data_IF_362696165469
#
_entry.id   IF_362696165469
#
_cell.length_a   1.000
_cell.length_b   1.000
_cell.length_c   1.000
_cell.angle_alpha   90.00
_cell.angle_beta   90.00
_cell.angle_gamma   90.00
#
_symmetry.space_group_name_H-M   'P 1'
#
loop_
_entity.id
_entity.type
_entity.pdbx_description
1 polymer ?
#
# COMPACT_ATOMS: atom_id res chain seq x y z
N UNK A 1 -14.04 -41.07 16.18
CA UNK A 1 -12.63 -41.15 15.38
C UNK A 1 -12.14 -39.91 14.49
N UNK A 2 -11.88 -38.97 15.30
CA UNK A 2 -10.93 -37.81 14.55
C UNK A 2 -10.16 -37.89 13.80
N UNK A 3 -10.34 -37.59 12.46
CA UNK A 3 -9.32 -37.53 11.56
C UNK A 3 -8.28 -36.41 11.63
N UNK A 4 -7.24 -36.59 12.42
CA UNK A 4 -6.12 -35.66 12.57
C UNK A 4 -5.77 -35.21 11.23
N UNK A 5 -5.54 -34.10 10.89
CA UNK A 5 -5.48 -33.98 9.59
C UNK A 5 -3.19 -33.53 9.61
N UNK A 6 -2.79 -34.40 8.83
CA UNK A 6 -1.34 -34.54 8.86
C UNK A 6 -0.37 -32.84 8.96
N UNK A 7 0.02 -32.93 9.75
CA UNK A 7 1.10 -31.91 10.57
C UNK A 7 2.07 -31.96 9.30
N UNK A 8 1.79 -31.04 8.60
CA UNK A 8 3.19 -31.02 7.24
C UNK A 8 4.09 -29.25 7.64
N UNK A 9 4.80 -29.83 8.31
CA UNK A 9 5.23 -29.22 9.07
C UNK A 9 6.26 -27.72 8.23
N UNK A 10 5.44 -26.83 7.37
CA UNK A 10 6.13 -25.59 6.56
C UNK A 10 5.03 -24.56 7.04
N UNK A 11 4.22 -24.62 8.11
CA UNK A 11 3.22 -23.50 8.38
C UNK A 11 2.89 -23.54 10.08
N UNK A 12 3.62 -22.41 10.43
CA UNK A 12 3.11 -22.11 12.12
C UNK A 12 1.21 -21.88 12.18
N UNK A 13 0.86 -21.81 13.62
CA UNK A 13 -0.14 -21.23 13.93
C UNK A 13 -0.04 -20.11 15.20
N UNK A 14 -0.49 -19.44 14.80
CA UNK A 14 -1.11 -18.33 15.80
C UNK A 14 -2.10 -17.82 15.64
N UNK A 15 -2.47 -18.01 17.50
CA UNK A 15 -3.83 -17.77 17.94
C UNK A 15 -4.02 -16.62 18.91
N UNK A 16 -4.89 -15.71 19.05
CA UNK A 16 -5.31 -14.17 19.06
C UNK A 16 -6.74 -14.34 18.77
N UNK A 17 -7.26 -13.60 20.14
CA UNK A 17 -9.04 -12.91 19.62
C UNK A 17 -10.23 -13.56 19.40
N UNK A 18 -9.50 -15.04 19.66
CA UNK A 18 -10.39 -16.35 19.25
C UNK A 18 -10.34 -16.60 17.33
N UNK A 19 -9.39 -16.22 17.23
CA UNK A 19 -8.91 -16.47 15.65
C UNK A 19 -7.69 -17.21 15.16
N UNK A 20 -7.34 -18.01 14.44
CA UNK A 20 -5.70 -19.00 14.45
C UNK A 20 -5.97 -17.93 13.00
N UNK A 21 -4.36 -17.84 12.95
CA UNK A 21 -3.89 -17.37 11.80
C UNK A 21 -2.23 -18.02 11.14
N UNK A 22 -2.52 -18.87 10.16
CA UNK A 22 -1.46 -19.42 9.58
C UNK A 22 -0.37 -18.70 9.27
N UNK A 23 0.60 -19.23 9.63
CA UNK A 23 1.83 -17.86 9.22
C UNK A 23 2.87 -18.90 9.02
N UNK A 24 3.84 -17.87 8.06
CA UNK A 24 5.48 -18.75 7.62
C UNK A 24 6.56 -18.11 8.50
N UNK A 25 6.70 -19.29 9.37
CA UNK A 25 7.83 -18.97 11.01
C UNK A 25 8.82 -18.15 10.47
N UNK A 26 9.46 -17.21 10.95
CA UNK A 26 10.75 -16.38 10.50
C UNK A 26 11.26 -15.35 11.53
N UNK A 27 11.88 -15.84 12.35
CA UNK A 27 12.79 -14.81 13.89
C UNK A 27 13.59 -14.48 13.02
N UNK A 28 13.87 -12.29 12.96
CA UNK A 28 14.67 -12.13 13.47
C UNK A 28 14.83 -10.53 14.53
N UNK A 29 16.32 -10.21 14.88
CA UNK A 29 16.33 -8.99 16.04
C UNK A 29 15.23 -7.88 15.55
N UNK A 30 14.51 -7.73 16.72
CA UNK A 30 14.02 -6.43 16.83
C UNK A 30 14.80 -5.62 17.09
N UNK A 31 14.56 -4.00 16.48
CA UNK A 31 15.14 -2.65 16.74
C UNK A 31 14.21 -1.54 17.13
N UNK A 32 14.64 -1.48 18.31
CA UNK A 32 13.88 0.21 18.58
C UNK A 32 12.42 -0.32 19.41
N UNK A 33 11.69 0.49 18.65
CA UNK A 33 10.14 0.46 18.44
C UNK A 33 9.69 -0.84 18.82
N UNK A 34 10.14 -2.26 17.49
CA UNK A 34 9.93 -3.22 17.28
C UNK A 34 9.45 -4.00 18.56
N UNK A 35 10.33 -3.56 19.43
CA UNK A 35 10.27 -4.01 21.09
C UNK A 35 9.13 -3.72 21.10
N UNK A 36 8.30 -2.79 21.22
CA UNK A 36 7.18 -2.96 22.13
C UNK A 36 5.91 -3.01 21.55
N UNK A 37 6.25 -4.13 20.50
CA UNK A 37 5.35 -4.66 19.53
C UNK A 37 4.49 -5.67 20.41
N UNK A 38 3.12 -5.49 20.50
CA UNK A 38 2.33 -6.29 21.02
C UNK A 38 1.22 -6.77 19.95
N UNK A 39 1.12 -8.31 19.73
CA UNK A 39 0.38 -8.71 18.21
C UNK A 39 -1.00 -8.90 18.97
N UNK A 40 -1.43 -9.19 19.96
CA UNK A 40 -2.65 -9.33 20.47
C UNK A 40 -3.41 -8.43 20.61
N UNK A 41 -2.82 -7.14 21.25
CA UNK A 41 -3.68 -5.65 21.40
C UNK A 41 -3.74 -5.32 20.37
N UNK A 42 -2.76 -5.51 18.89
CA UNK A 42 -2.98 -4.59 17.92
C UNK A 42 -4.19 -5.43 17.25
N UNK A 43 -3.58 -6.68 17.10
CA UNK A 43 -4.72 -7.88 16.41
C UNK A 43 -6.96 -7.21 16.90
N UNK A 44 -6.28 -7.72 18.08
CA UNK A 44 -8.06 -6.73 18.79
C UNK A 44 -8.49 -5.57 18.18
N UNK A 45 -7.41 -4.56 18.44
CA UNK A 45 -7.57 -3.01 17.49
C UNK A 45 -8.32 -2.91 16.02
N UNK A 46 -7.40 -3.93 15.08
CA UNK A 46 -8.35 -3.88 14.04
C UNK A 46 -9.23 -4.44 13.78
N UNK A 47 -9.60 -5.82 14.28
CA UNK A 47 -10.88 -6.53 14.69
C UNK A 47 -11.90 -5.79 14.92
N UNK A 48 -11.57 -4.93 16.19
CA UNK A 48 -12.87 -3.96 16.65
C UNK A 48 -12.89 -2.74 15.78
N UNK A 49 -11.76 -2.31 15.10
CA UNK A 49 -12.27 -0.80 14.62
C UNK A 49 -12.28 -0.52 13.07
N UNK A 50 -11.84 -2.05 12.32
CA UNK A 50 -11.40 -2.05 10.86
C UNK A 50 -12.71 -1.12 10.27
N UNK A 51 -13.66 -1.49 10.42
CA UNK A 51 -14.89 -0.58 10.34
C UNK A 51 -15.02 0.86 9.90
N UNK A 52 -14.55 0.96 10.58
CA UNK A 52 -13.46 3.09 10.76
C UNK A 52 -12.96 3.60 9.47
N UNK A 53 -12.54 2.25 9.18
CA UNK A 53 -11.47 3.24 7.61
C UNK A 53 -12.59 3.52 6.88
N UNK A 54 -13.81 2.94 6.69
CA UNK A 54 -14.75 3.07 5.58
C UNK A 54 -15.33 4.51 5.77
N UNK A 55 -15.77 5.06 7.28
CA UNK A 55 -15.89 6.63 7.97
C UNK A 55 -14.79 7.52 7.39
N UNK A 56 -13.60 7.20 7.60
CA UNK A 56 -12.20 7.71 7.01
C UNK A 56 -12.46 8.22 5.82
N UNK A 57 -12.58 7.26 5.37
CA UNK A 57 -12.62 7.55 3.79
C UNK A 57 -13.99 8.28 3.32
N UNK A 58 -14.97 8.11 3.97
CA UNK A 58 -16.03 8.80 3.57
C UNK A 58 -15.84 10.28 4.33
N UNK A 59 -15.39 10.54 5.38
CA UNK A 59 -14.83 11.68 5.62
C UNK A 59 -13.86 12.26 4.70
N UNK A 60 -12.63 11.68 4.60
CA UNK A 60 -11.71 12.08 3.35
C UNK A 60 -12.38 12.59 2.14
N UNK A 61 -13.01 12.00 1.50
CA UNK A 61 -13.93 12.25 0.41
C UNK A 61 -14.63 13.80 0.90
N UNK A 62 -15.56 14.01 1.59
CA UNK A 62 -15.91 14.87 2.17
C UNK A 62 -15.16 16.55 2.38
N UNK A 63 -13.92 15.95 3.05
CA UNK A 63 -13.13 16.96 3.62
C UNK A 63 -12.38 17.34 1.87
N UNK A 64 -12.37 16.61 1.37
CA UNK A 64 -11.51 17.10 -0.05
C UNK A 64 -12.17 17.87 -0.95
N UNK A 65 -13.29 17.62 -0.91
CA UNK A 65 -14.69 18.47 -1.35
C UNK A 65 -14.50 20.03 -0.89
N UNK A 66 -14.91 19.84 0.34
CA UNK A 66 -15.23 21.36 1.29
C UNK A 66 -13.88 22.18 1.04
N UNK A 67 -13.01 21.37 1.27
CA UNK A 67 -11.26 22.24 1.18
C UNK A 67 -10.84 22.82 0.16
N UNK A 68 -11.52 21.78 -1.28
CA UNK A 68 -11.44 22.59 -2.51
C UNK A 68 -12.27 23.88 -2.97
N UNK A 69 -13.34 24.06 -2.34
CA UNK A 69 -14.14 25.08 -2.51
C UNK A 69 -13.86 25.92 -1.57
N UNK A 70 -13.28 26.12 -0.10
CA UNK A 70 -12.59 26.71 0.25
C UNK A 70 -11.49 27.19 -0.24
N UNK A 71 -10.42 26.78 -0.54
CA UNK A 71 -9.72 27.05 -1.68
C UNK A 71 -9.56 28.13 -2.80
N UNK A 72 -11.07 28.23 -3.63
CA UNK A 72 -11.44 28.87 -4.75
C UNK A 72 -11.00 30.05 -4.90
N UNK A 73 -11.44 30.89 -3.52
CA UNK A 73 -11.15 32.39 -3.35
C UNK A 73 -9.70 32.55 -3.01
N UNK A 74 -8.96 31.97 -3.00
CA UNK A 74 -7.53 31.72 -1.98
C UNK A 74 -6.52 31.79 -2.97
N UNK A 75 -5.39 32.47 -2.47
CA UNK A 75 -4.18 32.31 -2.67
C UNK A 75 -3.36 30.64 -2.78
N UNK A 76 -2.93 30.31 -4.28
CA UNK A 76 -1.77 29.20 -3.43
C UNK A 76 -0.95 29.31 -2.33
N UNK A 77 -0.64 28.31 -1.02
CA UNK A 77 0.36 28.55 -0.24
C UNK A 77 1.55 28.25 -0.51
N UNK A 78 2.50 28.69 -0.59
CA UNK A 78 3.97 28.67 -0.32
C UNK A 78 4.41 27.80 0.75
N UNK A 79 4.43 26.46 0.60
CA UNK A 79 4.81 25.22 1.61
C UNK A 79 5.54 24.18 1.45
N UNK A 80 7.19 25.23 1.24
CA UNK A 80 8.28 24.29 -0.04
C UNK A 80 9.10 23.63 1.45
N UNK A 81 9.43 23.76 2.69
CA UNK A 81 10.04 23.67 3.64
C UNK A 81 9.02 22.54 4.19
N UNK A 82 7.77 22.67 4.35
CA UNK A 82 6.83 21.71 5.16
C UNK A 82 6.71 20.83 4.19
N UNK A 83 6.54 21.04 2.89
CA UNK A 83 6.78 19.91 1.54
C UNK A 83 7.78 18.68 1.99
N UNK A 84 8.98 19.24 1.87
CA UNK A 84 10.04 18.64 2.16
C UNK A 84 10.69 17.95 3.42
N UNK A 85 9.75 18.65 4.33
CA UNK A 85 9.90 17.81 5.64
C UNK A 85 8.75 16.41 5.68
N UNK A 86 7.55 16.65 4.95
CA UNK A 86 6.64 15.36 4.88
C UNK A 86 6.70 14.50 3.48
N UNK A 87 7.62 14.55 2.50
CA UNK A 87 7.78 13.81 1.84
C UNK A 87 9.18 13.37 2.30
N UNK A 88 9.97 13.97 2.97
CA UNK A 88 11.39 13.90 3.56
C UNK A 88 10.83 12.21 4.80
N UNK A 89 10.27 12.55 5.64
CA UNK A 89 8.98 12.03 6.47
C UNK A 89 8.59 10.59 5.96
N UNK A 90 7.41 10.56 5.01
CA UNK A 90 7.21 9.48 4.09
C UNK A 90 8.50 8.39 3.40
N UNK A 91 9.20 9.13 3.18
CA UNK A 91 10.89 8.69 2.34
C UNK A 91 11.11 7.93 3.21
N UNK A 92 11.61 8.68 4.01
CA UNK A 92 12.44 7.90 5.21
C UNK A 92 11.80 6.55 6.37
N UNK A 93 10.67 6.64 6.42
CA UNK A 93 9.40 5.66 6.96
C UNK A 93 9.01 4.49 5.66
N UNK A 94 9.03 5.35 4.30
CA UNK A 94 9.03 3.90 3.41
C UNK A 94 10.27 2.96 3.01
N UNK A 95 11.69 3.68 3.19
CA UNK A 95 12.95 2.73 3.25
C UNK A 95 13.31 2.14 4.59
N UNK A 96 13.01 2.98 5.81
CA UNK A 96 12.89 1.75 6.70
C UNK A 96 12.18 0.34 6.50
N UNK A 97 10.62 0.57 6.08
CA UNK A 97 9.88 -0.09 5.73
C UNK A 97 10.59 -1.27 4.85
N UNK A 98 10.66 -0.91 3.56
CA UNK A 98 11.08 -1.49 2.93
C UNK A 98 12.48 -2.26 3.17
N UNK A 99 13.39 -1.74 4.32
CA UNK A 99 14.40 -2.85 4.73
C UNK A 99 13.69 -3.94 5.66
N UNK A 100 13.10 -2.95 6.96
CA UNK A 100 12.88 -3.95 8.00
C UNK A 100 12.02 -4.96 7.57
N UNK A 101 10.87 -4.64 7.10
CA UNK A 101 9.85 -5.73 6.14
C UNK A 101 10.26 -6.90 5.36
N UNK A 102 11.36 -5.91 4.44
CA UNK A 102 12.54 -7.10 3.56
C UNK A 102 13.15 -8.20 4.10
N UNK A 103 13.73 -7.60 5.41
CA UNK A 103 14.74 -8.95 5.83
C UNK A 103 13.34 -10.46 5.43
N UNK A 104 12.39 -10.22 6.34
CA UNK A 104 11.33 -11.37 6.39
C UNK A 104 11.14 -11.45 4.83
N UNK A 105 11.00 -10.25 4.03
CA UNK A 105 10.46 -11.25 2.83
C UNK A 105 11.14 -11.74 1.42
N UNK A 106 12.38 -11.42 1.58
CA UNK A 106 13.78 -11.76 1.43
C UNK A 106 14.32 -13.32 1.83
N UNK A 107 13.95 -13.66 3.02
CA UNK A 107 14.08 -14.81 4.02
C UNK A 107 13.17 -15.60 3.32
N UNK A 108 11.34 -15.62 3.39
CA UNK A 108 10.36 -16.09 2.81
C UNK A 108 11.15 -16.62 1.35
N UNK A 109 11.36 -15.83 0.47
CA UNK A 109 11.40 -16.09 -0.72
C UNK A 109 12.68 -16.89 -1.12
N UNK A 110 13.86 -16.30 -0.36
CA UNK A 110 15.05 -17.77 -0.48
C UNK A 110 14.79 -19.05 0.33
N UNK A 111 14.13 -19.00 1.05
CA UNK A 111 14.20 -20.13 2.14
C UNK A 111 13.06 -21.14 1.55
N UNK A 112 11.95 -20.63 1.25
CA UNK A 112 10.61 -21.40 1.25
C UNK A 112 10.36 -21.44 0.02
N UNK A 113 9.25 -22.62 -0.61
CA UNK A 113 8.43 -22.16 -1.83
C UNK A 113 7.52 -21.32 -2.20
N UNK A 114 7.96 -21.07 -3.34
CA UNK A 114 7.26 -19.56 -3.53
C UNK A 114 5.47 -19.46 -2.96
N UNK A 115 4.97 -20.34 -2.70
CA UNK A 115 3.24 -20.69 -2.07
C UNK A 115 3.22 -19.86 -0.50
N UNK A 116 4.27 -20.94 -0.38
CA UNK A 116 4.59 -20.05 1.32
C UNK A 116 4.34 -18.41 1.14
N UNK A 117 4.98 -17.98 0.36
CA UNK A 117 5.40 -17.06 0.54
C UNK A 117 3.76 -15.68 0.36
N UNK A 118 2.99 -16.63 -0.32
CA UNK A 118 1.73 -15.75 -0.89
C UNK A 118 0.54 -16.36 -0.20
N UNK A 119 1.16 -17.68 0.30
CA UNK A 119 -0.41 -18.40 1.15
C UNK A 119 -0.24 -18.24 2.45
N UNK A 120 0.81 -18.64 3.17
CA UNK A 120 1.25 -18.35 4.51
C UNK A 120 1.26 -16.44 5.54
N UNK A 121 0.69 -16.09 6.50
CA UNK A 121 1.02 -15.08 6.63
C UNK A 121 2.55 -14.88 7.32
N UNK A 122 2.98 -13.30 7.67
CA UNK A 122 4.22 -13.32 8.14
C UNK A 122 4.00 -13.45 9.82
N UNK A 123 4.89 -13.86 10.41
CA UNK A 123 5.17 -14.26 11.87
C UNK A 123 4.58 -13.04 12.51
N UNK A 124 2.92 -13.20 13.88
CA UNK A 124 2.26 -11.94 13.98
C UNK A 124 3.14 -11.28 15.19
N UNK A 125 4.06 -12.03 15.92
CA UNK A 125 5.10 -11.61 16.81
C UNK A 125 5.95 -10.94 16.06
N UNK A 126 6.38 -11.25 15.01
CA UNK A 126 7.71 -10.62 14.95
C UNK A 126 7.98 -9.18 14.08
N UNK A 127 9.11 -8.72 13.87
CA UNK A 127 9.55 -7.49 13.00
C UNK A 127 8.40 -6.98 11.77
N UNK A 128 8.23 -7.92 10.91
CA UNK A 128 7.52 -7.72 10.27
C UNK A 128 6.04 -7.34 10.57
N UNK A 129 5.29 -8.17 11.29
CA UNK A 129 4.03 -7.63 11.61
C UNK A 129 3.68 -6.29 12.04
N UNK A 130 4.54 -5.88 12.79
CA UNK A 130 4.94 -4.43 13.58
C UNK A 130 4.74 -3.99 12.16
N UNK A 131 6.11 -3.67 11.29
CA UNK A 131 5.68 -3.24 9.80
C UNK A 131 4.36 -3.41 9.24
N UNK A 132 4.17 -4.15 9.04
CA UNK A 132 2.33 -4.08 8.59
C UNK A 132 1.21 -3.41 9.29
N UNK A 133 1.46 -3.17 10.47
CA UNK A 133 0.60 -2.43 11.47
C UNK A 133 1.11 -0.90 11.17
N UNK A 134 2.27 -0.64 11.05
CA UNK A 134 2.64 0.52 10.58
C UNK A 134 2.28 1.30 9.14
N UNK A 135 2.38 0.15 8.08
CA UNK A 135 1.62 0.69 7.20
C UNK A 135 0.37 0.50 7.05
N UNK A 136 -0.37 0.13 7.67
CA UNK A 136 -1.64 0.21 7.81
C UNK A 136 -2.46 1.66 8.64
N UNK A 137 -1.63 1.98 9.49
CA UNK A 137 -1.82 3.98 9.69
C UNK A 137 -1.14 4.80 8.87
N UNK A 138 -0.20 4.21 8.35
CA UNK A 138 0.81 5.18 7.26
C UNK A 138 -0.74 6.10 5.85
N UNK A 139 -1.69 4.66 5.74
CA UNK A 139 -2.42 5.25 4.55
C UNK A 139 -3.60 6.37 5.32
N UNK A 140 -3.86 7.00 6.57
CA UNK A 140 -3.88 7.42 6.85
C UNK A 140 -2.98 9.06 7.08
N UNK A 141 -2.03 8.47 7.46
CA UNK A 141 -1.07 9.76 6.98
C UNK A 141 -0.96 10.68 5.86
N UNK A 142 -1.14 9.40 4.66
CA UNK A 142 -1.32 9.94 3.26
C UNK A 142 -2.34 10.51 2.78
N UNK A 143 -3.12 10.98 3.39
CA UNK A 143 -4.33 11.80 3.45
C UNK A 143 -3.48 13.41 3.21
N UNK A 144 -2.83 13.69 4.07
CA UNK A 144 -1.97 14.93 3.88
C UNK A 144 -1.43 14.79 2.40
N UNK A 145 -0.91 14.21 1.74
CA UNK A 145 -0.91 14.50 0.60
C UNK A 145 -1.89 15.04 -0.20
N UNK A 146 -2.82 14.46 -0.26
CA UNK A 146 -4.10 15.41 -0.97
C UNK A 146 -4.45 16.76 -0.51
N UNK A 147 -4.32 16.89 0.71
CA UNK A 147 -4.45 18.10 1.56
C UNK A 147 -3.14 19.03 1.10
N UNK A 148 -2.13 19.04 1.09
CA UNK A 148 -1.19 19.59 0.07
C UNK A 148 -1.01 19.94 -1.38
N UNK A 149 -1.61 19.31 -2.06
CA UNK A 149 -2.03 19.44 -3.36
C UNK A 149 -3.40 20.58 -3.29
N UNK A 150 -4.28 20.04 -2.60
CA UNK A 150 -5.23 21.49 -2.40
C UNK A 150 -5.26 22.60 -1.84
N UNK A 151 -4.07 22.82 -0.91
CA UNK A 151 -3.67 23.81 -0.38
C UNK A 151 -2.93 24.86 -1.48
N UNK A 152 -1.95 23.81 -2.35
CA UNK A 152 -0.68 24.75 -3.38
C UNK A 152 -1.80 25.00 -4.88
N UNK A 153 -3.08 24.58 -4.25
CA UNK A 153 -3.93 24.86 -5.87
C UNK A 153 -3.62 23.73 -6.96
N UNK A 154 -3.02 22.64 -7.00
CA UNK A 154 -2.29 21.42 -8.00
C UNK A 154 -3.91 20.58 -7.85
N UNK A 155 -3.93 20.07 -9.46
CA UNK A 155 -5.12 19.30 -9.58
C UNK A 155 -5.41 18.12 -8.87
N UNK A 156 -6.03 17.63 -8.02
CA UNK A 156 -6.49 16.38 -7.16
C UNK A 156 -7.15 15.43 -8.41
N UNK A 157 -6.75 14.61 -9.07
CA UNK A 157 -6.79 13.94 -10.10
C UNK A 157 -7.84 13.04 -9.47
N UNK A 158 -8.95 12.49 -10.23
CA UNK A 158 -9.87 11.07 -9.61
C UNK A 158 -8.64 9.89 -9.47
N UNK A 159 -7.89 9.63 -9.88
CA UNK A 159 -7.16 8.52 -9.64
C UNK A 159 -6.16 8.68 -8.20
N UNK A 160 -6.06 9.90 -8.35
CA UNK A 160 -5.37 10.19 -6.65
C UNK A 160 -6.37 9.92 -5.39
N UNK A 161 -7.63 10.77 -5.81
CA UNK A 161 -8.36 10.65 -4.38
C UNK A 161 -9.30 9.57 -4.04
N UNK A 162 -9.39 8.65 -5.46
CA UNK A 162 -10.34 7.51 -5.56
C UNK A 162 -9.14 6.60 -5.09
N UNK A 163 -7.70 6.55 -5.30
CA UNK A 163 -6.79 5.62 -4.50
C UNK A 163 -7.00 5.73 -2.96
N UNK A 164 -6.16 7.10 -2.36
CA UNK A 164 -6.52 7.23 -1.36
C UNK A 164 -7.68 6.40 -0.20
N UNK A 165 -9.04 7.30 -0.69
CA UNK A 165 -10.55 6.76 -0.32
C UNK A 165 -10.27 4.89 -0.05
N UNK A 166 -9.54 3.97 -1.18
CA UNK A 166 -10.06 2.46 -1.22
C UNK A 166 -8.97 2.08 -0.80
N UNK A 167 -7.39 2.45 -0.26
CA UNK A 167 -6.62 1.69 -0.02
C UNK A 167 -6.71 1.57 1.26
N UNK A 168 -7.30 2.67 2.21
CA UNK A 168 -7.51 2.95 3.47
C UNK A 168 -8.12 1.65 4.14
N UNK A 169 -9.62 1.25 3.67
CA UNK A 169 -10.25 0.29 3.51
C UNK A 169 -9.56 -0.93 3.58
N UNK A 170 -9.34 -1.53 2.45
CA UNK A 170 -8.53 -2.16 2.08
C UNK A 170 -7.56 -3.02 2.84
N UNK A 171 -6.40 -2.05 3.25
CA UNK A 171 -5.71 -2.45 4.07
C UNK A 171 -6.09 -2.56 5.65
N UNK A 172 -6.75 -1.95 6.50
CA UNK A 172 -7.30 -1.97 7.54
C UNK A 172 -8.01 -3.47 7.48
N UNK A 173 -9.18 -3.79 6.42
CA UNK A 173 -10.40 -5.01 6.46
C UNK A 173 -8.90 -6.04 5.91
N UNK A 174 -7.53 -6.19 4.90
CA UNK A 174 -6.61 -6.76 5.56
C UNK A 174 -5.87 -7.13 6.36
N UNK A 175 -5.82 -6.11 7.61
CA UNK A 175 -4.91 -6.05 8.64
C UNK A 175 -5.86 -7.22 10.07
N UNK A 176 -7.04 -7.32 10.27
CA UNK A 176 -7.58 -7.96 10.68
C UNK A 176 -7.66 -9.70 10.41
N UNK A 177 -7.48 -10.53 8.86
CA UNK A 177 -7.38 -11.62 8.73
C UNK A 177 -5.20 -11.69 8.80
N UNK A 178 -4.74 -11.08 8.81
CA UNK A 178 -3.03 -11.15 8.36
C UNK A 178 -3.02 -11.44 7.20
N UNK A 179 -4.07 -11.05 5.99
CA UNK A 179 -3.63 -11.72 5.02
C UNK A 179 -2.22 -12.11 4.30
N UNK A 180 -2.08 -13.20 3.67
CA UNK A 180 -0.86 -13.88 3.55
C UNK A 180 -0.31 -12.93 2.24
N UNK A 181 -0.74 -13.05 1.26
CA UNK A 181 -1.01 -11.62 -0.20
C UNK A 181 -0.54 -10.58 0.80
N UNK A 182 -1.15 -10.23 1.54
CA UNK A 182 -0.39 -8.62 2.30
C UNK A 182 1.39 -8.81 2.04
N UNK A 183 2.09 -9.85 2.39
CA UNK A 183 3.35 -9.81 2.08
C UNK A 183 3.91 -9.03 1.32
N UNK A 184 3.28 -9.40 -0.23
CA UNK A 184 3.78 -8.92 -1.28
C UNK A 184 3.25 -6.87 -1.51
N UNK A 185 1.86 -7.28 -1.66
CA UNK A 185 1.16 -5.75 -1.18
C UNK A 185 1.91 -4.69 -0.71
N UNK A 186 2.25 -5.15 0.96
CA UNK A 186 3.39 -4.25 1.59
C UNK A 186 4.47 -4.09 1.15
N UNK A 187 5.59 -5.11 0.82
CA UNK A 187 6.57 -4.74 0.52
C UNK A 187 6.96 -4.20 -1.08
N UNK A 188 5.84 -4.01 -1.98
CA UNK A 188 6.05 -3.77 -3.00
C UNK A 188 5.46 -2.04 -2.76
N UNK A 189 4.90 -2.26 -2.18
CA UNK A 189 4.24 -0.34 -1.84
C UNK A 189 5.14 0.19 -1.36
N UNK A 190 5.60 -0.18 0.14
CA UNK A 190 7.13 0.75 0.43
C UNK A 190 8.40 0.50 -0.50
N UNK A 191 8.33 -0.34 -1.14
CA UNK A 191 9.57 -0.36 -2.01
C UNK A 191 9.20 0.95 -3.26
N UNK A 192 7.77 1.12 -3.73
CA UNK A 192 7.69 2.02 -4.77
C UNK A 192 7.47 3.30 -4.48
N UNK A 193 6.88 3.37 -3.07
CA UNK A 193 6.46 4.61 -2.30
C UNK A 193 8.19 5.41 -1.84
N UNK A 194 8.99 4.33 -1.47
CA UNK A 194 10.45 4.88 -1.26
C UNK A 194 10.80 5.97 -1.95
N UNK A 195 10.86 5.12 -3.60
CA UNK A 195 11.39 5.80 -4.72
C UNK A 195 10.12 7.16 -4.71
N UNK A 196 9.30 6.95 -5.18
CA UNK A 196 8.24 8.28 -4.83
C UNK A 196 8.58 9.53 -4.08
N UNK A 197 8.45 9.03 -2.66
CA UNK A 197 8.28 10.13 -1.99
C UNK A 197 9.91 11.13 -2.15
N UNK A 198 10.96 9.80 -2.42
CA UNK A 198 12.12 10.60 -2.45
C UNK A 198 12.10 11.39 -3.45
N UNK A 199 11.47 11.50 -4.45
CA UNK A 199 11.52 11.88 -6.00
C UNK A 199 10.58 13.43 -5.20
N UNK A 200 9.37 13.16 -4.69
CA UNK A 200 8.82 14.35 -4.14
C UNK A 200 9.45 15.09 -3.24
N UNK A 201 10.31 14.81 -2.38
CA UNK A 201 11.14 15.58 -1.55
C UNK A 201 12.09 16.03 -2.45
N UNK A 202 12.69 15.85 -3.12
CA UNK A 202 14.45 16.41 -4.14
C UNK A 202 13.20 17.15 -5.30
N UNK A 203 11.91 17.16 -5.56
CA UNK A 203 10.94 17.75 -6.86
C UNK A 203 10.40 19.56 -6.20
N UNK A 204 10.70 19.42 -4.35
CA UNK A 204 10.36 20.67 -3.54
C UNK A 204 11.01 21.42 -2.93
N UNK A 205 12.54 20.66 -3.15
CA UNK A 205 13.62 21.90 -3.09
C UNK A 205 13.52 22.85 -4.46
N UNK A 206 13.12 22.45 -5.43
CA UNK A 206 13.13 23.44 -6.94
C UNK A 206 13.26 22.44 -7.89
N UNK A 207 14.16 21.51 -7.82
CA UNK A 207 14.88 20.71 -8.77
C UNK A 207 13.95 20.19 -9.90
N UNK A 208 14.44 20.62 -11.35
CA UNK A 208 13.38 19.69 -12.28
C UNK A 208 14.10 18.40 -12.75
N UNK A 209 13.82 17.27 -12.12
CA UNK A 209 14.03 15.78 -12.50
C UNK A 209 14.10 15.64 -13.66
N UNK A 210 14.87 14.96 -14.50
CA UNK A 210 14.79 14.49 -16.05
C UNK A 210 13.43 13.49 -16.25
N UNK A 211 12.72 14.06 -17.45
CA UNK A 211 11.40 13.13 -17.59
C UNK A 211 11.62 11.32 -17.22
N UNK A 212 12.45 11.04 -17.60
CA UNK A 212 12.97 9.54 -17.65
C UNK A 212 12.80 9.42 -15.86
N UNK A 213 13.03 9.62 -14.76
CA UNK A 213 13.26 9.30 -13.20
C UNK A 213 11.71 9.25 -13.00
N UNK A 214 10.46 10.45 -13.59
CA UNK A 214 8.92 10.13 -13.44
C UNK A 214 8.44 8.98 -13.99
N UNK A 215 8.81 8.80 -15.38
CA UNK A 215 8.71 7.72 -15.86
C UNK A 215 8.63 6.17 -15.20
N UNK A 216 9.93 6.38 -15.04
CA UNK A 216 9.84 5.03 -13.95
C UNK A 216 9.81 5.10 -13.04
N UNK A 217 9.14 6.16 -12.12
CA UNK A 217 8.42 6.21 -11.04
C UNK A 217 7.10 5.24 -11.45
N UNK A 218 6.61 5.86 -12.35
CA UNK A 218 5.18 5.57 -13.19
C UNK A 218 5.10 4.49 -13.67
N UNK A 219 6.29 3.87 -14.13
CA UNK A 219 6.02 2.50 -14.79
C UNK A 219 6.53 1.79 -13.34
N UNK A 220 7.00 1.60 -12.31
CA UNK A 220 7.01 1.18 -10.72
C UNK A 220 5.76 0.82 -10.73
N UNK A 221 4.74 2.37 -10.70
CA UNK A 221 3.75 2.20 -10.00
C UNK A 221 2.55 1.08 -10.91
N UNK A 222 2.93 1.28 -12.22
CA UNK A 222 1.67 0.47 -12.95
C UNK A 222 2.45 -1.32 -12.80
N UNK A 223 3.33 -1.14 -12.53
CA UNK A 223 4.37 -2.71 -12.53
C UNK A 223 3.39 -3.39 -10.68
N UNK A 224 3.78 -2.80 -9.92
CA UNK A 224 3.49 -2.77 -8.73
C UNK A 224 1.21 -3.37 -8.80
N UNK A 225 0.47 -2.86 -9.56
CA UNK A 225 -0.32 -3.21 -9.69
C UNK A 225 -0.78 -4.30 -10.56
N UNK A 226 -0.30 -4.72 -12.01
CA UNK A 226 -0.03 -5.73 -12.58
C UNK A 226 0.51 -6.95 -11.52
N UNK A 227 1.98 -7.06 -10.78
CA UNK A 227 1.86 -8.17 -9.81
C UNK A 227 0.82 -8.36 -8.88
N UNK A 228 0.17 -7.51 -8.37
CA UNK A 228 -0.76 -7.35 -7.74
C UNK A 228 -2.09 -7.85 -7.93
N UNK A 229 -2.34 -7.75 -9.05
CA UNK A 229 -3.81 -8.63 -10.10
C UNK A 229 -3.29 -9.90 -9.96
N UNK A 230 -1.86 -10.40 -10.70
CA UNK A 230 -1.32 -11.62 -10.82
C UNK A 230 -0.86 -12.43 -9.34
N UNK A 231 -0.46 -11.87 -8.33
CA UNK A 231 -0.97 -12.50 -7.03
C UNK A 231 -2.20 -13.04 -6.36
N UNK A 232 -3.16 -12.15 -7.16
CA UNK A 232 -4.30 -12.64 -6.43
C UNK A 232 -5.35 -13.71 -7.55
N UNK A 233 -5.11 -13.39 -8.58
CA UNK A 233 -5.13 -14.45 -9.67
C UNK A 233 -4.55 -16.17 -8.83
N UNK A 234 -3.25 -15.81 -8.27
CA UNK A 234 -2.49 -17.07 -8.40
C UNK A 234 -3.55 -17.61 -6.83
N UNK A 235 -3.36 -16.44 -6.04
CA UNK A 235 -4.25 -17.02 -4.37
C UNK A 235 -5.72 -17.90 -4.99
N UNK A 236 -6.15 -17.37 -5.74
CA UNK A 236 -7.51 -17.97 -6.00
C UNK A 236 -7.14 -18.90 -7.02
N UNK A 237 -6.36 -18.94 -8.25
CA UNK A 237 -6.09 -20.59 -7.89
C UNK A 237 -5.95 -21.50 -7.33
N UNK A 238 -4.83 -21.16 -6.24
CA UNK A 238 -4.37 -22.42 -4.96
C UNK A 238 -5.53 -22.55 -4.02
N UNK A 239 -6.53 -21.69 -4.03
CA UNK A 239 -7.55 -21.78 -3.07
C UNK A 239 -8.75 -22.70 -3.68
N UNK A 240 -9.14 -22.29 -4.98
CA UNK A 240 -9.66 -23.69 -5.64
C UNK A 240 -9.14 -24.87 -5.85
N UNK A 241 -8.13 -25.21 -5.81
CA UNK A 241 -7.40 -26.80 -5.98
C UNK A 241 -7.59 -26.84 -4.68
N UNK A 242 -8.02 -26.50 -3.58
CA UNK A 242 -8.31 -26.88 -2.25
C UNK A 242 -6.77 -26.69 -1.08
N UNK A 243 -6.29 -26.49 -1.64
CA UNK A 243 -4.90 -25.53 -0.89
C UNK A 243 -5.03 -24.72 0.31
N UNK A 244 -4.64 -24.79 1.54
CA UNK A 244 -4.73 -23.85 2.36
C UNK A 244 -3.96 -22.20 2.11
N UNK A 245 -4.64 -21.39 2.64
CA UNK A 245 -4.45 -19.61 2.05
C UNK A 245 -5.24 -19.06 2.99
N UNK A 246 -4.02 -18.05 4.05
CA UNK A 246 -4.86 -17.48 4.67
C UNK A 246 -4.99 -15.86 4.32
N UNK A 247 -6.05 -16.24 3.89
CA UNK A 247 -6.84 -15.15 2.90
C UNK A 247 -7.89 -15.44 3.17
N UNK A 248 -9.25 -14.87 3.11
CA UNK A 248 -10.79 -15.34 3.05
C UNK A 248 -11.49 -14.45 1.67
N UNK A 249 -11.97 -15.26 0.88
CA UNK A 249 -12.91 -15.34 -0.43
C UNK A 249 -13.68 -13.52 -0.48
N UNK A 250 -14.11 -13.35 0.58
CA UNK A 250 -14.30 -11.93 0.42
C UNK A 250 -13.40 -11.12 0.25
N UNK A 251 -12.14 -10.96 0.98
CA UNK A 251 -10.85 -9.89 1.08
C UNK A 251 -10.19 -10.26 0.05
N UNK A 252 -10.29 -11.36 -0.67
CA UNK A 252 -9.15 -11.52 -2.00
C UNK A 252 -10.16 -11.04 -3.04
N UNK A 253 -11.51 -11.31 -3.32
CA UNK A 253 -12.52 -10.65 -4.47
C UNK A 253 -12.29 -9.02 -3.82
N UNK A 254 -12.40 -8.33 -3.11
CA UNK A 254 -12.06 -7.16 -2.40
C UNK A 254 -10.76 -6.63 -3.29
N UNK A 255 -9.73 -7.51 -2.82
CA UNK A 255 -8.11 -7.16 -3.44
C UNK A 255 -7.84 -7.02 -4.78
N UNK A 256 -8.46 -8.16 -5.26
CA UNK A 256 -8.76 -8.33 -6.90
C UNK A 256 -9.74 -7.21 -7.58
N UNK A 257 -10.37 -6.67 -7.25
CA UNK A 257 -11.57 -5.14 -7.62
C UNK A 257 -10.41 -4.09 -7.38
N UNK A 258 -9.77 -3.69 -6.62
CA UNK A 258 -9.50 -2.59 -6.27
C UNK A 258 -7.78 -2.91 -6.66
N UNK A 259 -7.03 -4.15 -7.00
CA UNK A 259 -5.74 -3.41 -8.13
C UNK A 259 -6.28 -3.82 -9.46
N UNK A 260 -7.06 -4.38 -9.93
CA UNK A 260 -7.33 -4.16 -11.27
C UNK A 260 -8.16 -3.10 -11.91
N UNK A 261 -9.08 -2.34 -10.98
CA UNK A 261 -9.00 -0.89 -11.07
C UNK A 261 -7.86 0.15 -11.27
N UNK A 262 -6.53 -0.12 -10.67
CA UNK A 262 -5.91 0.64 -10.12
C UNK A 262 -4.89 0.27 -11.57
N UNK A 263 -5.28 -0.94 -11.86
CA UNK A 263 -4.06 -1.34 -13.45
C UNK A 263 -4.85 -0.65 -14.55
N UNK A 264 -5.93 -0.76 -14.18
CA UNK A 264 -6.73 0.61 -15.65
C UNK A 264 -5.81 1.51 -15.55
N UNK A 265 -6.51 2.50 -14.21
CA UNK A 265 -6.43 3.67 -14.37
C UNK A 265 -4.76 4.13 -14.28
N UNK A 266 -3.80 3.37 -13.58
CA UNK A 266 -2.31 3.72 -13.94
C UNK A 266 -1.97 3.36 -15.28
N UNK A 267 -2.46 2.55 -15.66
CA UNK A 267 -2.43 2.30 -17.60
C UNK A 267 -2.56 3.76 -18.32
N UNK A 268 -3.98 3.77 -17.93
CA UNK A 268 -4.19 4.83 -18.46
C UNK A 268 -3.61 6.42 -18.43
N UNK A 269 -3.21 6.70 -17.35
CA UNK A 269 -2.48 7.70 -17.04
C UNK A 269 -1.19 7.54 -17.56
N UNK A 270 -0.29 6.05 -17.46
CA UNK A 270 1.02 6.27 -18.33
C UNK A 270 0.72 6.62 -19.50
N UNK A 271 -0.16 5.65 -20.09
CA UNK A 271 -0.72 5.85 -21.54
C UNK A 271 -0.98 7.83 -22.25
N UNK A 272 -1.71 7.90 -20.92
CA UNK A 272 -1.61 9.90 -21.81
C UNK A 272 -0.62 10.52 -21.12
N UNK A 273 -0.19 10.46 -20.07
CA UNK A 273 1.14 11.31 -19.92
C UNK A 273 2.56 11.23 -20.59
N UNK A 274 2.86 9.70 -21.24
CA UNK A 274 3.63 9.51 -21.61
C UNK A 274 4.02 9.04 -23.29
N UNK A 275 2.98 8.50 -23.84
CA UNK A 275 2.95 7.83 -24.77
C UNK A 275 1.93 8.42 -25.83
N UNK A 276 1.26 8.76 -25.63
CA UNK A 276 -0.10 10.24 -26.49
C UNK A 276 1.06 11.33 -26.34
N UNK A 277 1.55 11.29 -27.82
CA UNK A 277 1.76 12.53 -28.48
C UNK A 277 0.56 13.38 -28.71
N UNK A 278 0.29 14.55 -27.76
CA UNK A 278 -0.76 15.61 -27.90
C UNK A 278 -0.48 16.33 -29.59
N UNK A 279 -1.05 16.51 -30.32
CA UNK A 279 -0.47 16.75 -31.50
C UNK A 279 -0.68 18.44 -31.44
N UNK A 280 0.75 19.09 -31.52
CA UNK A 280 0.91 20.42 -31.45
C UNK A 280 -0.24 20.91 -32.06
N UNK A 281 -1.12 21.68 -31.13
CA UNK A 281 -2.13 22.52 -31.55
C UNK A 281 -1.33 23.93 -32.54
N UNK A 282 -1.76 24.01 -33.62
CA UNK A 282 -1.19 24.17 -34.86
C UNK A 282 -1.62 26.11 -34.57
N UNK A 283 -0.15 26.27 -34.68
CA UNK A 283 0.25 27.96 -34.57
C UNK A 283 -0.76 28.24 -35.49
N UNK A 284 -1.89 28.70 -35.15
CA UNK A 284 -3.05 28.99 -36.58
C UNK A 284 -3.30 30.71 -35.67
N UNK A 285 -3.24 31.45 -36.25
CA UNK A 285 -3.68 32.38 -36.49
C UNK A 285 -3.09 34.11 -35.76
N UNK A 286 -1.95 34.46 -36.11
CA UNK A 286 -1.79 36.00 -36.16
C UNK A 286 -0.96 36.07 -37.66
N UNK A 287 -2.06 36.19 -38.23
CA UNK A 287 -2.11 37.31 -39.57
C UNK A 287 -3.36 37.98 -39.41
#
# INVERSE_FOLDING_TARGET
>A
MSAEVPDSGNHAVWSGNGVNILYAPYKYEAFGPEKLWDDVTVHTFFAKHWSASIWLAIAYVGIVNVLQKFMENRKPYSMRALLLAWNGFLAVFSIMGTWRFGIEFVNILTTRPFTDSICFSVDPRGPAAFWACLFSFSKIAEFGDTLFLILRKRPVIFLHWYHHAVVIILSWHSAVELTAAGRWFIMMNYFVHSIMYTYYAIASLGYRLPKIVSMTVTALQTAQMLIGVAISVLVLFIKLNGQLCQQSYDNLAICFAIYASFLILFSSFFNTAYLTTRPKKDAAKTQ
#
